data_IF_820127110938
#
_entry.id   IF_820127110938
#
_cell.length_a   1.000
_cell.length_b   1.000
_cell.length_c   1.000
_cell.angle_alpha   90.00
_cell.angle_beta   90.00
_cell.angle_gamma   90.00
#
_symmetry.space_group_name_H-M   'P 1'
#
loop_
_entity.id
_entity.type
_entity.pdbx_description
1 polymer ?
#
# COMPACT_ATOMS: atom_id res chain seq x y z
N UNK A 1 -8.57 5.26 21.09
CA UNK A 1 -7.26 6.04 21.85
C UNK A 1 -6.23 4.58 20.99
N UNK A 2 -4.99 5.09 20.84
CA UNK A 2 -4.39 4.00 20.79
C UNK A 2 -4.04 2.94 21.60
N UNK A 3 -4.01 3.05 22.95
CA UNK A 3 -4.69 1.67 23.50
C UNK A 3 -5.51 0.82 23.60
N UNK A 4 -6.69 1.29 23.34
CA UNK A 4 -7.92 0.72 22.70
C UNK A 4 -7.78 -0.13 21.81
N UNK A 5 -6.98 0.19 20.02
CA UNK A 5 -6.88 -0.61 19.07
C UNK A 5 -6.02 -1.43 19.36
N UNK A 6 -4.57 -1.59 20.57
CA UNK A 6 -3.78 -2.16 21.20
C UNK A 6 -4.52 -2.99 21.41
N UNK A 7 -5.56 -3.16 22.54
CA UNK A 7 -5.87 -4.12 23.37
C UNK A 7 -6.97 -4.55 22.52
N UNK A 8 -7.59 -4.13 20.83
CA UNK A 8 -8.34 -4.72 20.53
C UNK A 8 -7.52 -5.77 19.45
N UNK A 9 -6.50 -5.30 18.64
CA UNK A 9 -5.57 -6.35 18.09
C UNK A 9 -5.33 -7.55 18.97
N UNK A 10 -4.71 -7.39 19.91
CA UNK A 10 -4.35 -8.40 21.10
C UNK A 10 -5.51 -9.47 20.84
N UNK A 11 -6.74 -8.80 21.41
CA UNK A 11 -7.70 -9.37 21.70
C UNK A 11 -8.29 -10.55 20.50
N UNK A 12 -8.04 -10.10 19.08
CA UNK A 12 -8.29 -10.32 17.86
C UNK A 12 -6.81 -11.77 17.90
N UNK A 13 -5.91 -11.31 17.92
CA UNK A 13 -4.59 -12.39 17.92
C UNK A 13 -5.10 -13.63 18.71
N UNK A 14 -5.30 -13.23 20.03
CA UNK A 14 -5.95 -14.78 21.20
C UNK A 14 -7.06 -15.31 20.73
N UNK A 15 -8.49 -14.49 19.75
CA UNK A 15 -9.27 -14.88 19.12
C UNK A 15 -8.69 -16.13 18.20
N UNK A 16 -7.60 -16.00 18.04
CA UNK A 16 -6.58 -17.35 16.60
C UNK A 16 -7.16 -16.80 15.46
N UNK A 17 -7.38 -15.26 14.76
CA UNK A 17 -7.41 -15.02 13.62
C UNK A 17 -6.19 -15.46 12.97
N UNK A 18 -6.00 -15.47 12.13
CA UNK A 18 -4.52 -15.76 10.80
C UNK A 18 -3.82 -14.19 10.11
N UNK A 19 -4.38 -13.16 10.45
CA UNK A 19 -3.88 -12.17 9.91
C UNK A 19 -4.68 -10.95 10.54
N UNK A 20 -4.01 -9.79 10.37
CA UNK A 20 -4.54 -8.31 11.09
C UNK A 20 -4.58 -7.21 9.62
N UNK A 21 -5.56 -6.66 9.39
CA UNK A 21 -5.50 -5.62 8.44
C UNK A 21 -5.67 -4.31 8.97
N UNK A 22 -4.66 -3.09 9.13
CA UNK A 22 -4.97 -1.93 9.70
C UNK A 22 -4.94 -1.27 8.48
N UNK A 23 -6.38 -0.12 8.78
CA UNK A 23 -6.53 1.07 7.58
C UNK A 23 -6.73 2.17 8.61
N UNK A 24 -6.19 2.98 7.39
CA UNK A 24 -5.79 4.45 7.68
C UNK A 24 -5.83 4.94 9.10
N UNK A 25 -4.43 4.54 9.20
CA UNK A 25 -3.89 5.00 10.50
C UNK A 25 -2.56 5.86 10.38
N UNK A 26 -2.15 6.57 11.13
CA UNK A 26 -0.43 6.56 11.05
C UNK A 26 0.54 5.43 11.73
N UNK A 27 1.94 5.63 10.86
CA UNK A 27 2.55 4.60 10.61
C UNK A 27 3.20 4.34 12.20
N UNK A 28 3.44 5.17 13.05
CA UNK A 28 3.86 5.17 14.15
C UNK A 28 3.46 4.12 15.33
N UNK A 29 1.94 4.24 15.23
CA UNK A 29 0.87 3.42 16.24
C UNK A 29 0.81 1.76 15.34
N UNK A 30 0.60 2.12 13.86
CA UNK A 30 0.62 0.90 13.21
C UNK A 30 1.85 -0.49 13.47
N UNK A 31 2.93 0.69 13.21
CA UNK A 31 4.34 0.01 13.93
C UNK A 31 4.19 -0.84 14.58
N UNK A 32 3.89 -0.12 15.98
CA UNK A 32 3.86 -0.69 17.33
C UNK A 32 3.01 -1.61 17.57
N UNK A 33 1.76 -1.95 16.84
CA UNK A 33 0.74 -3.01 16.82
C UNK A 33 1.09 -4.26 16.16
N UNK A 34 2.38 -3.81 14.45
CA UNK A 34 2.67 -4.96 14.12
C UNK A 34 4.36 -5.89 15.22
N UNK A 35 4.95 -5.16 15.35
CA UNK A 35 5.83 -5.56 16.55
C UNK A 35 5.58 -5.94 17.51
N UNK A 36 4.09 -6.27 17.60
CA UNK A 36 3.89 -6.79 19.29
C UNK A 36 3.07 -7.94 18.84
N UNK A 37 2.07 -8.03 18.10
CA UNK A 37 1.89 -9.31 17.19
C UNK A 37 2.73 -10.41 17.00
N UNK A 38 1.69 -11.25 16.95
CA UNK A 38 2.63 -13.16 16.45
C UNK A 38 2.35 -13.18 15.51
N UNK A 39 1.16 -12.30 14.73
CA UNK A 39 0.67 -12.79 13.27
C UNK A 39 1.02 -11.74 12.55
N UNK A 40 0.80 -12.08 11.32
CA UNK A 40 1.14 -11.36 9.86
C UNK A 40 0.14 -10.17 10.41
N UNK A 41 0.51 -8.57 10.30
CA UNK A 41 -0.12 -7.25 10.02
C UNK A 41 0.28 -6.54 8.99
N UNK A 42 -0.84 -6.81 7.90
CA UNK A 42 -1.18 -6.02 6.71
C UNK A 42 -1.82 -4.76 6.69
N UNK A 43 -1.10 -3.24 6.06
CA UNK A 43 -1.73 -1.68 6.09
C UNK A 43 -2.42 -1.55 4.81
N UNK A 44 -3.18 -0.73 4.54
CA UNK A 44 -3.76 -0.38 3.77
C UNK A 44 -4.45 1.74 4.32
N UNK A 45 -3.16 2.26 3.83
CA UNK A 45 -3.02 3.37 4.17
C UNK A 45 -2.46 3.22 5.66
N UNK A 46 -1.72 2.62 6.36
CA UNK A 46 -1.30 2.21 7.51
C UNK A 46 0.16 2.49 7.61
N UNK A 47 0.97 3.23 6.53
CA UNK A 47 2.32 3.20 6.52
C UNK A 47 3.53 2.25 6.30
N UNK A 48 4.46 2.18 6.62
CA UNK A 48 5.58 1.08 6.21
C UNK A 48 5.96 0.43 7.22
N UNK A 49 5.48 0.56 8.58
CA UNK A 49 5.99 0.09 9.63
C UNK A 49 5.32 -1.34 9.82
N UNK A 50 4.61 -1.90 8.63
CA UNK A 50 4.17 -3.21 9.00
C UNK A 50 4.77 -4.02 7.92
N UNK A 51 3.95 -5.18 8.22
CA UNK A 51 4.80 -6.36 7.64
C UNK A 51 4.22 -6.81 5.85
N UNK A 52 3.26 -6.03 5.80
CA UNK A 52 3.04 -5.97 4.41
C UNK A 52 1.78 -5.29 3.92
N UNK A 53 1.34 -4.73 2.30
CA UNK A 53 1.15 -3.06 2.35
C UNK A 53 -0.12 -4.59 1.53
N UNK A 54 -1.34 -3.82 1.31
CA UNK A 54 -2.72 -4.05 0.46
C UNK A 54 -3.41 -2.71 0.20
N UNK A 55 -3.73 -2.88 -1.13
CA UNK A 55 -3.96 -1.70 -2.22
C UNK A 55 -5.13 -2.01 -3.13
N UNK A 56 -6.23 -1.22 -3.15
CA UNK A 56 -7.24 -1.93 -4.16
C UNK A 56 -7.10 -1.64 -5.33
N UNK A 57 -7.36 -2.56 -6.06
CA UNK A 57 -7.09 -2.51 -7.81
C UNK A 57 -7.30 -1.96 -8.06
N UNK A 58 -8.79 -1.23 -8.23
CA UNK A 58 -9.22 0.01 -8.69
C UNK A 58 -8.54 1.20 -8.87
N UNK A 59 -8.37 1.50 -7.67
CA UNK A 59 -7.47 2.69 -7.39
C UNK A 59 -5.74 2.91 -7.57
N UNK A 60 -5.54 1.59 -7.70
CA UNK A 60 -4.11 1.29 -8.35
C UNK A 60 -3.82 1.24 -9.86
N UNK A 61 -5.06 0.68 -10.67
CA UNK A 61 -5.05 1.08 -11.84
C UNK A 61 -6.12 2.35 -12.37
N UNK A 62 -6.34 3.17 -11.93
CA UNK A 62 -6.94 4.65 -11.38
C UNK A 62 -8.22 4.43 -12.10
N UNK A 63 -9.49 3.45 -12.05
CA UNK A 63 -10.71 3.10 -12.66
C UNK A 63 -11.72 3.19 -11.86
N UNK A 64 -11.33 3.64 -10.89
CA UNK A 64 -12.39 4.59 -9.92
C UNK A 64 -11.99 6.14 -9.94
N UNK A 65 -13.31 6.66 -10.56
CA UNK A 65 -13.41 8.54 -11.26
C UNK A 65 -13.81 8.82 -9.97
N UNK A 66 -14.72 8.77 -9.45
CA UNK A 66 -15.57 9.33 -8.29
C UNK A 66 -14.61 10.12 -6.44
N UNK A 67 -14.05 9.13 -6.07
CA UNK A 67 -12.97 8.93 -5.14
C UNK A 67 -11.83 8.12 -5.26
N UNK A 68 -10.92 8.81 -4.64
CA UNK A 68 -10.05 7.40 -4.40
C UNK A 68 -8.79 7.94 -3.37
N UNK A 69 -8.43 7.37 -2.05
CA UNK A 69 -7.69 7.77 -0.97
C UNK A 69 -6.44 7.95 -1.59
N UNK A 70 -6.29 9.25 -0.57
CA UNK A 70 -4.72 10.20 -1.43
C UNK A 70 -3.95 8.99 -0.81
N UNK A 71 -3.91 8.30 0.19
CA UNK A 71 -3.32 7.27 0.39
C UNK A 71 -2.58 6.14 -0.45
N UNK A 72 -4.05 5.83 -1.70
CA UNK A 72 -3.85 4.99 -2.75
C UNK A 72 -2.96 5.17 -3.89
N UNK A 73 -1.72 5.38 -4.36
CA UNK A 73 -1.28 5.47 -5.16
C UNK A 73 -2.05 4.46 -6.34
N UNK A 74 -1.72 5.35 -7.43
CA UNK A 74 -2.09 4.84 -9.16
C UNK A 74 -0.16 5.10 -9.48
N UNK A 75 -0.50 3.58 -10.52
CA UNK A 75 0.56 3.55 -10.73
C UNK A 75 -0.01 3.55 -12.43
N UNK A 76 -0.57 3.28 -12.75
CA UNK A 76 -0.94 3.72 -14.40
C UNK A 76 -0.30 5.20 -14.98
N UNK A 77 -0.29 6.08 -14.73
CA UNK A 77 0.31 7.39 -15.10
C UNK A 77 1.90 6.81 -15.21
N UNK A 78 2.64 6.27 -14.37
CA UNK A 78 3.98 6.27 -14.06
C UNK A 78 4.68 5.07 -15.51
N UNK A 79 3.48 3.67 -15.44
CA UNK A 79 4.19 2.90 -16.74
C UNK A 79 3.21 3.42 -17.82
N UNK A 80 1.96 4.19 -17.78
CA UNK A 80 1.94 4.18 -19.38
C UNK A 80 2.68 5.16 -19.78
N UNK A 81 3.69 5.78 -19.35
CA UNK A 81 4.52 6.76 -20.26
C UNK A 81 5.70 5.96 -20.39
N UNK A 82 5.96 4.68 -19.70
CA UNK A 82 7.28 4.00 -19.93
C UNK A 82 6.60 2.73 -21.17
N UNK A 83 5.20 2.38 -21.34
CA UNK A 83 4.54 1.83 -22.55
C UNK A 83 4.45 2.44 -23.72
N UNK A 84 4.37 3.36 -23.52
CA UNK A 84 4.32 4.96 -24.83
C UNK A 84 5.49 4.98 -25.58
N UNK A 85 6.78 4.70 -24.60
CA UNK A 85 8.07 5.22 -25.09
C UNK A 85 8.57 4.01 -25.65
N UNK A 86 8.23 2.63 -25.54
CA UNK A 86 8.29 1.41 -26.13
C UNK A 86 7.54 1.10 -27.64
N UNK A 87 6.44 2.06 -27.68
CA UNK A 87 5.30 1.94 -28.72
C UNK A 87 6.40 2.86 -29.70
N UNK A 88 6.91 3.66 -29.24
CA UNK A 88 7.71 4.91 -30.78
C UNK A 88 8.20 4.48 -31.46
N UNK A 89 8.52 2.94 -30.96
CA UNK A 89 9.83 2.01 -32.03
C UNK A 89 9.24 1.32 -33.26
N UNK A 90 8.28 1.55 -32.56
CA UNK A 90 7.20 0.05 -33.44
C UNK A 90 6.58 0.70 -34.61
N UNK A 91 7.37 0.16 -35.92
CA UNK A 91 7.19 1.08 -37.64
C UNK A 91 5.54 0.83 -38.07
N UNK A 92 5.01 -0.37 -37.78
CA UNK A 92 3.48 -0.69 -38.10
C UNK A 92 2.67 -1.34 -36.83
N UNK A 93 1.96 -0.06 -36.87
CA UNK A 93 1.16 -0.64 -35.34
C UNK A 93 -0.45 -1.64 -35.77
N UNK A 94 -0.46 -1.92 -36.95
CA UNK A 94 -1.31 -2.47 -37.18
C UNK A 94 -1.08 -4.06 -37.53
N UNK A 95 0.48 -4.25 -37.65
CA UNK A 95 0.77 -5.62 -37.60
C UNK A 95 1.17 -6.05 -36.09
N UNK A 96 1.35 -4.73 -35.55
CA UNK A 96 2.04 -5.17 -33.61
C UNK A 96 0.73 -5.17 -33.05
N UNK A 97 -0.33 -4.62 -33.30
CA UNK A 97 -1.86 -4.79 -32.70
C UNK A 97 -2.33 -6.41 -33.05
N UNK A 98 -1.87 -6.97 -34.13
CA UNK A 98 -2.34 -8.09 -34.59
C UNK A 98 -1.35 -9.30 -33.56
N UNK A 99 0.20 -9.41 -33.81
CA UNK A 99 1.11 -10.42 -32.71
C UNK A 99 1.32 -9.92 -31.33
N UNK A 100 0.96 -8.72 -30.84
CA UNK A 100 0.89 -8.48 -29.88
C UNK A 100 -0.60 -8.10 -29.03
N UNK A 101 -1.58 -9.03 -29.27
CA UNK A 101 -2.83 -9.40 -28.80
C UNK A 101 -3.14 -9.13 -27.52
N UNK A 102 -2.11 -9.74 -26.72
CA UNK A 102 -1.65 -9.53 -25.14
C UNK A 102 -1.24 -8.32 -24.45
N UNK A 103 -0.85 -7.52 -25.11
CA UNK A 103 0.30 -6.40 -24.78
C UNK A 103 -0.36 -5.28 -24.12
N UNK A 104 -1.62 -4.81 -25.00
CA UNK A 104 -2.39 -3.81 -24.44
C UNK A 104 -2.81 -2.81 -23.27
N UNK A 105 -3.72 -2.61 -23.05
CA UNK A 105 -4.33 -2.73 -21.54
C UNK A 105 -3.64 -3.66 -20.49
N UNK A 106 -3.72 -4.98 -21.09
CA UNK A 106 -3.27 -6.16 -19.93
C UNK A 106 -1.79 -5.73 -19.41
N UNK A 107 -0.41 -5.67 -20.43
CA UNK A 107 0.36 -5.32 -20.14
C UNK A 107 0.68 -3.84 -19.20
N UNK A 108 0.05 -2.40 -19.49
CA UNK A 108 -0.37 -1.83 -18.78
C UNK A 108 -0.31 -2.26 -17.08
N UNK A 109 -1.22 -3.36 -17.29
CA UNK A 109 -2.23 -3.77 -16.11
C UNK A 109 -0.73 -4.78 -15.29
N UNK A 110 -0.20 -5.26 -16.08
CA UNK A 110 0.86 -6.67 -15.60
C UNK A 110 2.08 -5.47 -15.25
N UNK A 111 2.51 -4.48 -15.85
CA UNK A 111 3.66 -3.25 -15.52
C UNK A 111 3.57 -2.30 -14.11
N UNK A 112 2.22 -2.19 -14.03
CA UNK A 112 1.28 -1.64 -12.67
C UNK A 112 1.49 -2.07 -11.20
N UNK A 113 1.57 -3.64 -11.67
CA UNK A 113 1.46 -4.73 -10.62
C UNK A 113 2.98 -5.30 -10.01
N UNK A 114 3.50 -5.24 -11.20
CA UNK A 114 5.30 -5.53 -11.20
C UNK A 114 5.64 -4.08 -9.92
N UNK A 115 5.15 -2.95 -10.77
CA UNK A 115 6.30 -2.13 -9.88
C UNK A 115 5.53 -1.58 -8.65
N UNK A 116 4.20 -2.28 -8.28
CA UNK A 116 3.90 -1.98 -6.78
C UNK A 116 4.19 -3.20 -6.24
N UNK A 117 4.28 -4.39 -7.11
CA UNK A 117 5.29 -5.41 -6.03
C UNK A 117 6.86 -5.13 -5.58
N UNK A 118 7.79 -4.37 -6.56
CA UNK A 118 8.89 -4.04 -6.27
C UNK A 118 8.71 -3.05 -5.29
N UNK A 119 7.95 -1.75 -5.19
CA UNK A 119 7.98 -0.75 -3.95
C UNK A 119 7.96 -1.37 -2.56
N UNK A 120 6.97 -2.32 -3.04
CA UNK A 120 6.21 -2.95 -1.54
C UNK A 120 7.31 -3.69 -0.86
N UNK A 121 8.09 -4.41 -1.41
CA UNK A 121 8.93 -5.23 -1.25
C UNK A 121 10.11 -4.70 -1.23
N UNK A 122 11.01 -3.83 -1.98
CA UNK A 122 11.76 -2.36 -1.11
C UNK A 122 11.08 -1.64 -0.35
N UNK A 123 10.37 -1.44 0.20
CA UNK A 123 9.88 -0.94 1.45
C UNK A 123 9.68 0.67 1.01
N UNK A 124 9.63 1.20 -0.45
CA UNK A 124 9.44 2.30 -1.00
C UNK A 124 8.04 2.90 -1.14
N UNK A 125 7.56 2.11 -1.08
CA UNK A 125 5.74 1.71 -1.06
C UNK A 125 5.51 1.11 0.36
N UNK A 126 4.42 2.41 1.22
CA UNK A 126 3.79 3.71 0.77
C UNK A 126 5.16 4.95 1.21
N UNK A 127 5.39 5.70 0.36
CA UNK A 127 6.16 6.97 0.44
C UNK A 127 5.41 7.58 1.71
N UNK A 128 6.29 8.52 1.92
CA UNK A 128 5.54 9.96 2.95
C UNK A 128 4.48 10.77 2.16
N UNK A 129 4.31 10.66 1.20
CA UNK A 129 2.78 11.58 0.45
C UNK A 129 1.54 10.21 0.13
N UNK A 130 2.02 9.11 0.76
CA UNK A 130 0.94 8.04 1.21
C UNK A 130 0.45 7.33 2.41
N UNK A 131 1.35 8.43 3.60
CA UNK A 131 0.79 7.65 4.91
C UNK A 131 0.76 9.07 5.28
N UNK A 132 -0.59 8.32 6.57
CA UNK A 132 -1.21 9.64 7.55
C UNK A 132 -0.42 10.08 8.26
N UNK A 133 0.00 11.41 7.90
CA UNK A 133 0.07 12.40 9.32
C UNK A 133 -0.05 12.19 10.69
N UNK A 134 0.69 12.13 11.80
CA UNK A 134 0.50 12.12 12.90
C UNK A 134 0.65 13.41 13.30
N UNK A 135 0.32 13.96 14.12
CA UNK A 135 0.89 15.44 15.18
C UNK A 135 1.57 15.11 16.38
N UNK A 136 2.88 16.03 15.87
CA UNK A 136 3.89 15.83 17.52
C UNK A 136 2.90 15.79 18.16
N UNK A 137 1.75 16.37 18.92
CA UNK A 137 1.20 16.22 20.56
C UNK A 137 0.52 14.47 20.54
N UNK A 138 0.14 14.81 19.44
CA UNK A 138 -0.46 13.28 19.49
C UNK A 138 0.40 11.68 19.63
N UNK A 139 1.41 12.06 19.09
CA UNK A 139 2.40 10.85 19.15
C UNK A 139 3.43 11.13 20.36
N UNK A 140 3.12 12.41 21.23
CA UNK A 140 3.86 12.18 22.59
C UNK A 140 2.54 11.79 23.46
N UNK A 141 1.62 11.63 23.44
CA UNK A 141 0.79 11.02 23.97
C UNK A 141 0.42 10.08 24.07
N UNK A 142 1.03 9.13 22.80
CA UNK A 142 0.47 7.51 22.25
C UNK A 142 2.16 6.98 23.16
N UNK A 143 3.04 7.60 22.96
CA UNK A 143 4.62 7.40 23.53
C UNK A 143 4.89 7.21 25.22
N UNK A 144 3.48 7.83 25.61
CA UNK A 144 3.08 7.47 26.91
C UNK A 144 2.12 6.41 27.33
N UNK A 145 1.47 5.71 26.69
CA UNK A 145 1.30 4.46 26.36
C UNK A 145 2.16 3.68 27.34
N UNK A 146 1.42 2.53 27.93
CA UNK A 146 1.67 1.14 28.42
C UNK A 146 1.99 0.46 27.33
N UNK A 147 1.65 0.35 25.98
CA UNK A 147 2.08 -0.90 25.08
C UNK A 147 3.28 0.05 23.99
N UNK A 148 3.34 1.31 24.70
CA UNK A 148 4.47 1.65 23.38
C UNK A 148 5.78 1.29 23.86
N UNK A 149 6.53 0.81 23.12
CA UNK A 149 8.29 0.31 23.16
C UNK A 149 8.77 0.83 22.42
N UNK A 150 10.07 0.97 22.73
CA UNK A 150 11.20 2.05 22.30
C UNK A 150 11.90 0.31 21.24
N UNK A 151 11.99 0.63 20.45
CA UNK A 151 12.72 -0.71 19.64
C UNK A 151 14.39 -0.14 18.89
#
# INVERSE_FOLDING_TARGET
SFDETMEDALALQEAGVMALLLEAMPSEPAGQIAKQLDIPVLGIGAGNEVDGQLIIMHDMMGFYQSFRPWFAKCYVPEVIQEFALGLKEVEDMKQYGREHRKDGLFAIAEMAIAKYVEEVKSRQFPSTEYIYPIKDEQLAEIKQSKYWKEY
#
